data_IF_489748843347
#
_entry.id   IF_489748843347
#
_cell.length_a   1.000
_cell.length_b   1.000
_cell.length_c   1.000
_cell.angle_alpha   90.00
_cell.angle_beta   90.00
_cell.angle_gamma   90.00
#
_symmetry.space_group_name_H-M   'P 1'
#
loop_
_entity.id
_entity.type
_entity.pdbx_description
1 polymer ?
#
# COMPACT_ATOMS: atom_id res chain seq x y z
N UNK A 1 -30.87 -38.99 -13.85
CA UNK A 1 -29.39 -39.16 -14.18
C UNK A 1 -28.88 -38.13 -15.09
N UNK A 2 -29.16 -37.66 -16.02
CA UNK A 2 -27.87 -36.52 -16.58
C UNK A 2 -27.94 -35.29 -15.86
N UNK A 3 -29.16 -34.84 -15.70
CA UNK A 3 -29.54 -33.44 -14.94
C UNK A 3 -28.93 -33.29 -13.68
N UNK A 4 -28.60 -34.31 -13.07
CA UNK A 4 -28.15 -34.46 -11.58
C UNK A 4 -26.53 -33.72 -12.09
N UNK A 5 -25.82 -34.83 -12.88
CA UNK A 5 -24.74 -34.81 -13.28
C UNK A 5 -24.15 -33.50 -13.69
N UNK A 6 -25.14 -32.76 -14.26
CA UNK A 6 -24.86 -31.48 -15.14
C UNK A 6 -24.79 -30.49 -13.98
N UNK A 7 -25.78 -30.59 -12.79
CA UNK A 7 -26.18 -29.78 -11.27
C UNK A 7 -24.98 -29.73 -11.13
N UNK A 8 -24.26 -30.40 -10.53
CA UNK A 8 -23.17 -31.03 -9.63
C UNK A 8 -21.92 -30.37 -10.70
N UNK A 9 -21.90 -30.48 -12.14
CA UNK A 9 -20.41 -30.11 -12.18
C UNK A 9 -20.70 -28.62 -12.47
N UNK A 10 -22.04 -27.96 -12.49
CA UNK A 10 -22.20 -26.30 -12.27
C UNK A 10 -21.46 -25.87 -11.20
N UNK A 11 -22.10 -26.37 -9.84
CA UNK A 11 -21.66 -26.60 -9.03
C UNK A 11 -20.09 -26.36 -8.52
N UNK A 12 -19.17 -27.42 -9.00
CA UNK A 12 -17.67 -27.81 -9.53
C UNK A 12 -17.48 -26.96 -9.68
N UNK A 13 -17.89 -26.30 -10.53
CA UNK A 13 -17.17 -25.13 -11.40
C UNK A 13 -17.32 -23.50 -10.76
N UNK A 14 -18.41 -23.34 -9.85
CA UNK A 14 -18.39 -21.96 -9.26
C UNK A 14 -17.48 -22.46 -8.12
N UNK A 15 -17.72 -23.57 -7.37
CA UNK A 15 -16.42 -23.45 -6.51
C UNK A 15 -15.35 -23.57 -6.46
N UNK A 16 -14.55 -23.82 -7.47
CA UNK A 16 -13.26 -23.64 -8.19
C UNK A 16 -12.96 -22.54 -9.22
N UNK A 17 -14.36 -21.78 -9.66
CA UNK A 17 -13.86 -20.28 -9.78
C UNK A 17 -13.97 -19.32 -8.67
N UNK A 18 -14.73 -19.56 -7.21
CA UNK A 18 -14.60 -19.29 -6.63
C UNK A 18 -13.45 -18.83 -5.60
N UNK A 19 -13.54 -20.20 -5.26
CA UNK A 19 -11.93 -20.84 -5.15
C UNK A 19 -10.61 -19.93 -5.43
N UNK A 20 -10.63 -19.89 -6.87
CA UNK A 20 -9.41 -19.30 -7.56
C UNK A 20 -9.47 -17.86 -7.38
N UNK A 21 -11.22 -17.36 -7.44
CA UNK A 21 -10.91 -16.28 -7.27
C UNK A 21 -10.38 -15.62 -6.18
N UNK A 22 -11.04 -16.37 -4.70
CA UNK A 22 -10.72 -16.25 -3.36
C UNK A 22 -9.22 -16.24 -3.21
N UNK A 23 -8.39 -17.29 -3.84
CA UNK A 23 -6.57 -17.67 -3.76
C UNK A 23 -5.97 -16.12 -4.69
N UNK A 24 -6.72 -15.78 -5.78
CA UNK A 24 -6.22 -14.68 -6.37
C UNK A 24 -6.26 -13.25 -5.30
N UNK A 25 -7.21 -13.22 -4.64
CA UNK A 25 -7.70 -11.68 -3.71
C UNK A 25 -6.93 -12.00 -2.52
N UNK A 26 -6.08 -13.19 -1.66
CA UNK A 26 -5.50 -13.11 -0.93
C UNK A 26 -3.79 -13.28 -1.19
N UNK A 27 -3.93 -13.27 -2.25
CA UNK A 27 -2.31 -12.98 -3.32
C UNK A 27 -2.04 -11.28 -2.84
N UNK A 28 -2.14 -10.44 -3.05
CA UNK A 28 -2.14 -8.90 -2.41
C UNK A 28 -1.60 -8.78 -1.61
N UNK A 29 0.27 -9.16 -1.30
CA UNK A 29 0.56 -7.97 -0.63
C UNK A 29 1.13 -6.52 -0.50
N UNK A 30 -0.38 -6.55 -0.04
CA UNK A 30 0.31 -4.74 0.22
C UNK A 30 1.39 -4.51 1.01
N UNK A 31 1.70 -3.32 0.19
CA UNK A 31 2.56 -2.64 0.72
C UNK A 31 2.89 -1.85 2.13
N UNK A 32 2.70 -1.91 2.78
CA UNK A 32 2.22 -1.27 4.33
C UNK A 32 3.63 -0.26 4.54
N UNK A 33 4.75 -0.27 4.36
CA UNK A 33 5.56 0.74 4.59
C UNK A 33 5.19 1.51 3.11
N UNK A 34 4.95 1.31 1.84
CA UNK A 34 4.43 2.28 0.44
C UNK A 34 2.96 2.99 1.27
N UNK A 35 2.45 2.36 2.17
CA UNK A 35 1.01 3.09 2.46
C UNK A 35 0.69 3.96 3.36
N UNK A 36 1.63 3.82 3.84
CA UNK A 36 1.81 4.68 5.35
C UNK A 36 2.77 6.33 4.31
N UNK A 37 3.33 5.71 3.88
CA UNK A 37 4.00 6.89 2.94
C UNK A 37 3.43 7.75 2.07
N UNK A 38 2.59 6.87 1.59
CA UNK A 38 1.30 7.80 0.76
C UNK A 38 0.66 8.21 1.46
N UNK A 39 0.01 8.08 2.80
CA UNK A 39 -1.01 8.77 3.26
C UNK A 39 -0.04 10.16 4.20
N UNK A 40 1.29 10.52 4.41
CA UNK A 40 2.28 11.15 4.84
C UNK A 40 1.98 12.49 3.26
N UNK A 41 2.30 11.88 2.06
CA UNK A 41 2.46 12.41 1.06
C UNK A 41 1.16 13.38 0.91
N UNK A 42 0.26 12.84 1.27
CA UNK A 42 -1.56 13.24 0.97
C UNK A 42 -1.55 14.23 1.89
N UNK A 43 -0.88 14.64 3.41
CA UNK A 43 -0.88 15.26 4.45
C UNK A 43 0.02 16.72 4.14
N UNK A 44 0.99 16.96 3.33
CA UNK A 44 2.11 17.00 2.90
C UNK A 44 1.39 18.12 1.87
N UNK A 45 1.85 19.52 2.00
CA UNK A 45 1.96 20.51 0.61
C UNK A 45 3.02 20.36 0.19
N UNK A 46 3.14 19.97 -1.10
CA UNK A 46 4.01 19.78 -1.98
C UNK A 46 4.04 20.88 -3.83
N UNK A 47 4.33 21.40 -3.11
CA UNK A 47 4.14 22.98 -4.34
C UNK A 47 5.11 22.62 -5.22
N UNK A 48 6.54 22.27 -5.02
CA UNK A 48 7.33 21.60 -6.07
C UNK A 48 7.53 20.41 -6.67
N UNK A 49 6.47 19.44 -6.53
CA UNK A 49 6.16 17.66 -6.40
C UNK A 49 7.66 17.29 -6.66
N UNK A 50 8.57 17.62 -5.08
CA UNK A 50 9.43 16.56 -4.62
C UNK A 50 9.29 15.11 -4.96
N UNK A 51 7.80 15.31 -4.21
CA UNK A 51 7.25 13.31 -3.85
C UNK A 51 6.34 12.88 -5.03
N UNK A 52 6.72 13.50 -6.17
CA UNK A 52 6.19 12.85 -7.41
C UNK A 52 6.26 11.42 -7.83
N UNK A 53 7.88 11.35 -7.38
CA UNK A 53 7.96 9.83 -7.55
C UNK A 53 7.37 8.74 -6.48
N UNK A 54 6.75 8.86 -5.64
CA UNK A 54 5.71 7.94 -4.62
C UNK A 54 4.61 7.72 -5.15
N UNK A 55 4.43 6.54 -5.99
CA UNK A 55 3.62 5.83 -6.16
C UNK A 55 2.89 4.98 -5.48
N UNK A 56 1.77 4.89 -5.62
CA UNK A 56 1.38 3.70 -4.33
C UNK A 56 1.14 2.27 -5.41
N UNK A 57 1.11 2.78 -6.51
CA UNK A 57 1.27 1.42 -7.47
C UNK A 57 2.52 0.63 -7.32
N UNK A 58 3.36 0.90 -6.93
CA UNK A 58 4.83 0.47 -7.35
C UNK A 58 5.53 -0.10 -5.46
N UNK A 59 5.84 -2.03 -5.77
CA UNK A 59 5.89 -2.72 -5.13
C UNK A 59 6.81 -2.13 -3.76
N UNK A 60 7.70 -1.25 -4.03
CA UNK A 60 9.00 -1.63 -3.46
C UNK A 60 8.89 0.53 -2.92
N UNK A 61 9.11 0.88 -1.76
CA UNK A 61 8.89 2.10 -1.75
C UNK A 61 10.49 2.94 -1.32
N UNK A 62 11.71 2.06 -1.76
CA UNK A 62 12.78 2.39 -1.38
C UNK A 62 13.60 2.65 -2.94
N UNK A 63 12.42 2.20 -4.13
CA UNK A 63 13.01 2.99 -5.12
C UNK A 63 11.79 4.49 -5.71
N UNK A 64 11.69 4.54 -4.79
CA UNK A 64 11.00 6.56 -4.41
C UNK A 64 12.18 7.42 -3.72
N UNK A 65 12.17 9.00 -4.15
CA UNK A 65 13.22 9.79 -4.14
C UNK A 65 13.00 10.05 -2.46
N UNK A 66 13.96 10.57 -1.81
CA UNK A 66 14.14 10.85 -0.31
C UNK A 66 13.69 9.57 0.28
N UNK A 67 13.70 8.53 -0.31
CA UNK A 67 13.34 7.23 0.79
C UNK A 67 14.69 6.59 0.69
N UNK A 68 14.96 6.00 2.22
CA UNK A 68 16.28 5.58 2.49
C UNK A 68 15.95 4.30 2.91
N UNK A 69 16.52 3.09 2.35
CA UNK A 69 16.51 2.00 2.63
C UNK A 69 17.72 1.10 3.39
N UNK A 70 17.34 0.02 3.86
CA UNK A 70 18.35 -0.62 4.81
C UNK A 70 18.64 -1.73 3.87
N UNK A 71 19.63 -2.82 3.60
CA UNK A 71 20.10 -3.96 2.97
C UNK A 71 19.11 -4.98 2.68
N UNK A 72 18.22 -5.05 3.50
CA UNK A 72 16.62 -5.33 3.47
C UNK A 72 15.31 -5.14 2.55
N UNK A 73 15.91 -3.96 2.15
CA UNK A 73 15.20 -2.75 1.56
C UNK A 73 13.45 -2.73 2.50
N UNK A 74 13.97 -2.63 3.84
CA UNK A 74 12.73 -1.84 4.59
C UNK A 74 13.16 -0.32 4.59
N UNK A 75 12.17 0.30 4.68
CA UNK A 75 12.73 1.81 5.01
C UNK A 75 12.82 2.23 6.34
N UNK A 76 14.23 2.91 6.37
CA UNK A 76 14.33 3.32 7.71
C UNK A 76 14.91 4.64 7.67
N UNK A 77 14.96 5.71 6.96
CA UNK A 77 14.64 7.47 6.77
C UNK A 77 14.18 7.52 5.62
N UNK A 78 13.25 8.84 5.92
CA UNK A 78 12.77 9.63 4.94
C UNK A 78 12.50 10.90 5.25
N UNK A 79 12.88 11.65 3.98
CA UNK A 79 13.02 13.34 4.35
C UNK A 79 14.14 13.67 4.91
N UNK A 80 15.64 13.95 4.34
CA UNK A 80 16.73 14.53 4.61
C UNK A 80 16.63 16.20 4.28
N UNK A 81 16.19 16.82 5.23
CA UNK A 81 15.82 18.24 5.12
C UNK A 81 15.51 18.86 3.38
N UNK A 82 13.84 19.02 3.53
CA UNK A 82 13.09 19.42 2.61
C UNK A 82 12.88 20.91 2.79
N UNK A 83 13.40 22.25 3.08
CA UNK A 83 12.21 23.24 3.52
C UNK A 83 11.07 23.74 2.53
N UNK A 84 10.96 22.96 1.30
CA UNK A 84 10.02 23.01 0.03
C UNK A 84 8.84 22.39 0.59
N UNK A 85 8.89 21.11 1.51
CA UNK A 85 7.71 20.51 1.97
C UNK A 85 6.73 21.30 3.41
N UNK A 86 5.72 21.38 3.10
CA UNK A 86 4.73 22.00 4.17
C UNK A 86 3.83 20.97 4.78
N UNK A 87 4.12 21.29 5.81
CA UNK A 87 2.57 20.24 6.71
C UNK A 87 2.51 20.18 8.29
N UNK A 88 1.21 20.12 8.82
CA UNK A 88 1.19 19.46 10.52
C UNK A 88 2.21 18.17 10.99
N UNK A 89 2.34 17.47 10.25
CA UNK A 89 3.58 16.19 10.00
C UNK A 89 5.02 16.88 9.94
N UNK A 90 5.52 17.58 9.43
CA UNK A 90 6.59 18.19 9.39
C UNK A 90 6.99 19.02 10.73
N UNK A 91 5.91 19.72 11.10
CA UNK A 91 5.95 20.98 12.69
C UNK A 91 6.02 20.20 13.59
N UNK A 92 5.73 18.41 13.56
CA UNK A 92 5.33 17.61 14.93
C UNK A 92 4.20 18.05 15.24
N UNK A 93 3.37 18.56 14.42
CA UNK A 93 1.47 18.86 15.11
C UNK A 93 0.94 17.90 14.89
N UNK A 94 0.87 16.37 14.23
CA UNK A 94 0.42 15.92 13.61
C UNK A 94 -0.36 14.99 14.86
N UNK A 95 -1.58 15.33 15.18
CA UNK A 95 -2.63 14.44 16.09
C UNK A 95 -2.64 12.80 16.18
N UNK A 96 -1.99 12.38 16.50
CA UNK A 96 -1.57 10.96 16.53
C UNK A 96 -2.59 10.46 17.87
N UNK A 97 -3.61 9.48 17.36
CA UNK A 97 -4.96 9.49 18.46
C UNK A 97 -3.80 8.07 19.00
N UNK A 98 -3.63 8.73 20.58
CA UNK A 98 -3.02 7.72 20.93
C UNK A 98 -3.60 6.67 21.77
N UNK A 99 -4.74 6.34 21.14
CA UNK A 99 -5.81 4.95 21.71
C UNK A 99 -5.94 4.48 21.01
N UNK A 100 -4.89 3.51 20.29
CA UNK A 100 -5.31 2.25 20.10
C UNK A 100 -5.31 1.20 21.02
N UNK A 101 -6.65 1.03 21.11
CA UNK A 101 -6.82 -0.42 22.03
C UNK A 101 -7.04 -1.52 21.09
#
# INVERSE_FOLDING_TARGET
MATVYKIQGAFLKSCVFLGVVLVLAVSVKGNSEGDALYALRRSLSDPDNVLQSWDPNLVNPCTWFHVTCNGDNQVTRVFEHNPRLEGPELLGLASYDTNCS
#
